data_IF_651471933437
#
_entry.id   IF_651471933437
#
_cell.length_a   1.000
_cell.length_b   1.000
_cell.length_c   1.000
_cell.angle_alpha   90.00
_cell.angle_beta   90.00
_cell.angle_gamma   90.00
#
_symmetry.space_group_name_H-M   'P 1'
#
loop_
_entity.id
_entity.type
_entity.pdbx_description
1 polymer ?
#
# COMPACT_ATOMS: atom_id res chain seq x y z
N UNK A 1 -18.28 -43.21 0.55
CA UNK A 1 -17.82 -42.82 -0.44
C UNK A 1 -17.97 -41.52 0.64
N UNK A 2 -16.55 -41.42 1.55
CA UNK A 2 -16.46 -40.23 2.31
C UNK A 2 -16.08 -38.71 1.45
N UNK A 3 -16.75 -37.67 1.23
CA UNK A 3 -15.91 -36.54 0.96
C UNK A 3 -15.18 -36.04 1.58
N UNK A 4 -14.24 -36.03 1.56
CA UNK A 4 -12.87 -35.27 1.66
C UNK A 4 -13.08 -33.64 1.43
N UNK A 5 -13.23 -32.62 2.53
CA UNK A 5 -13.76 -31.77 2.57
C UNK A 5 -12.25 -30.65 3.36
N UNK A 6 -11.34 -30.41 2.41
CA UNK A 6 -9.92 -29.90 2.59
C UNK A 6 -9.84 -28.42 3.14
N UNK A 7 -10.01 -28.74 4.90
CA UNK A 7 -9.57 -27.19 5.75
C UNK A 7 -8.63 -26.47 4.93
N UNK A 8 -8.60 -26.16 4.20
CA UNK A 8 -7.87 -24.66 3.43
C UNK A 8 -7.44 -23.81 4.80
N UNK A 9 -6.27 -23.96 5.63
CA UNK A 9 -5.97 -23.39 7.19
C UNK A 9 -6.25 -21.83 6.90
N UNK A 10 -7.30 -21.25 7.54
CA UNK A 10 -7.70 -20.01 7.22
C UNK A 10 -6.77 -19.17 8.38
N UNK A 11 -5.28 -19.27 8.22
CA UNK A 11 -4.28 -18.24 8.91
C UNK A 11 -3.61 -17.53 7.27
N UNK A 12 -3.84 -18.06 6.33
CA UNK A 12 -3.18 -17.21 5.38
C UNK A 12 -4.11 -16.12 4.91
N UNK A 13 -5.52 -15.92 4.87
CA UNK A 13 -6.34 -15.18 4.38
C UNK A 13 -6.11 -13.83 4.64
N UNK A 14 -5.57 -13.52 6.04
CA UNK A 14 -5.36 -12.22 6.34
C UNK A 14 -4.63 -11.18 5.54
N UNK A 15 -4.00 -11.37 4.63
CA UNK A 15 -3.05 -10.60 4.00
C UNK A 15 -4.18 -10.32 2.37
N UNK A 16 -4.25 -11.35 1.93
CA UNK A 16 -5.05 -11.56 0.72
C UNK A 16 -6.46 -11.64 0.55
N UNK A 17 -7.18 -11.96 1.93
CA UNK A 17 -8.92 -12.25 2.11
C UNK A 17 -9.58 -10.96 1.61
N UNK A 18 -9.28 -9.51 1.42
CA UNK A 18 -10.15 -8.67 0.99
C UNK A 18 -10.43 -8.24 -0.25
N UNK A 19 -9.97 -9.66 -1.18
CA UNK A 19 -10.12 -9.38 -2.81
C UNK A 19 -10.87 -10.46 -3.90
N UNK A 20 -11.64 -11.01 -3.36
CA UNK A 20 -12.21 -12.12 -4.71
C UNK A 20 -13.64 -11.72 -4.85
N UNK A 21 -14.22 -11.72 -5.78
CA UNK A 21 -15.50 -11.48 -6.33
C UNK A 21 -16.12 -10.31 -5.93
N UNK A 22 -16.70 -9.71 -7.38
CA UNK A 22 -18.09 -9.71 -8.22
C UNK A 22 -18.06 -8.60 -9.43
N UNK A 23 -17.34 -9.19 -10.01
CA UNK A 23 -18.23 -8.48 -11.95
C UNK A 23 -19.28 -9.50 -12.07
N UNK A 24 -20.93 -8.65 -12.27
CA UNK A 24 -21.08 -8.88 -13.19
C UNK A 24 -22.78 -8.12 -13.25
N UNK A 25 -22.73 -7.32 -13.83
CA UNK A 25 -24.48 -7.27 -15.10
C UNK A 25 -24.75 -6.09 -14.21
N UNK A 26 -25.21 -5.02 -15.37
CA UNK A 26 -26.16 -4.45 -15.78
C UNK A 26 -25.78 -3.62 -16.71
N UNK A 27 -26.10 -3.44 -17.92
CA UNK A 27 -26.27 -2.56 -19.06
C UNK A 27 -27.88 -2.12 -18.82
N UNK A 28 -28.06 -0.89 -18.76
CA UNK A 28 -29.00 -0.46 -18.92
C UNK A 28 -28.67 1.59 -19.66
N UNK A 29 -29.17 1.42 -21.33
CA UNK A 29 -29.17 2.23 -22.07
C UNK A 29 -29.98 3.35 -21.67
N UNK A 30 -29.46 4.77 -21.13
CA UNK A 30 -30.55 5.53 -21.56
C UNK A 30 -29.92 6.98 -21.92
N UNK A 31 -30.06 7.12 -23.28
CA UNK A 31 -29.68 8.67 -23.97
C UNK A 31 -30.63 9.44 -23.61
N UNK A 32 -30.44 10.65 -23.02
CA UNK A 32 -31.15 12.09 -23.09
C UNK A 32 -30.45 12.89 -23.01
N UNK A 33 -29.71 14.53 -23.52
CA UNK A 33 -29.72 15.22 -23.28
C UNK A 33 -28.61 16.15 -22.97
N UNK A 34 -27.53 16.72 -23.58
CA UNK A 34 -26.75 18.02 -23.60
C UNK A 34 -26.74 19.45 -22.91
N UNK A 35 -26.30 19.38 -21.03
CA UNK A 35 -26.57 20.39 -20.75
C UNK A 35 -24.91 20.56 -20.37
N UNK A 36 -24.77 22.22 -21.04
CA UNK A 36 -23.30 21.73 -20.57
C UNK A 36 -23.01 22.11 -19.28
N UNK A 37 -21.89 20.72 -18.99
CA UNK A 37 -21.39 20.94 -17.51
C UNK A 37 -20.26 21.92 -17.31
N UNK A 38 -20.03 22.58 -17.05
CA UNK A 38 -18.91 23.72 -16.32
C UNK A 38 -18.12 22.41 -15.83
N UNK A 39 -16.83 22.45 -16.55
CA UNK A 39 -15.51 21.27 -16.41
C UNK A 39 -14.99 21.82 -15.00
N UNK A 40 -15.95 21.39 -14.18
CA UNK A 40 -15.31 21.48 -12.27
C UNK A 40 -13.32 21.15 -12.39
N UNK A 41 -13.03 22.57 -12.46
CA UNK A 41 -11.47 22.47 -12.02
C UNK A 41 -11.15 21.55 -11.10
N UNK A 42 -9.90 20.48 -11.55
CA UNK A 42 -9.59 19.52 -10.74
C UNK A 42 -9.64 19.88 -9.06
N UNK A 43 -9.84 19.68 -8.73
CA UNK A 43 -9.04 20.34 -6.95
C UNK A 43 -7.76 20.51 -7.26
N UNK A 44 -7.32 21.70 -6.65
CA UNK A 44 -6.38 22.16 -6.82
C UNK A 44 -5.15 21.49 -5.79
N UNK A 45 -4.18 20.80 -6.12
CA UNK A 45 -3.42 19.93 -5.23
C UNK A 45 -2.96 20.82 -4.02
N UNK A 46 -3.23 19.98 -3.13
CA UNK A 46 -2.94 20.78 -1.18
C UNK A 46 -1.92 21.15 -1.59
N UNK A 47 -1.31 22.20 -0.72
CA UNK A 47 0.00 22.42 -0.92
C UNK A 47 0.82 21.91 -0.14
N UNK A 48 0.76 20.78 0.78
CA UNK A 48 1.15 19.64 2.05
C UNK A 48 1.61 19.14 0.57
N UNK A 49 0.40 18.48 -0.23
CA UNK A 49 1.16 17.38 -0.86
C UNK A 49 1.82 17.44 -2.32
N UNK A 50 2.25 18.91 -2.85
CA UNK A 50 2.74 19.66 -3.64
C UNK A 50 3.86 19.82 -3.29
N UNK A 51 4.28 20.02 -1.89
CA UNK A 51 5.65 20.14 -0.92
C UNK A 51 6.12 18.60 -0.86
N UNK A 52 5.50 17.71 -0.50
CA UNK A 52 6.03 15.82 -0.67
C UNK A 52 6.45 16.39 -1.88
N UNK A 53 5.90 16.06 -2.39
CA UNK A 53 6.31 15.86 -3.98
C UNK A 53 7.28 16.45 -4.99
N UNK A 54 7.43 17.47 -4.48
CA UNK A 54 8.76 18.46 -4.75
C UNK A 54 10.20 17.99 -3.86
N UNK A 55 9.70 18.19 -2.78
CA UNK A 55 10.95 17.43 -1.64
C UNK A 55 11.57 15.70 -2.24
N UNK A 56 10.43 15.02 -3.03
CA UNK A 56 11.05 13.65 -2.96
C UNK A 56 11.55 13.15 -4.21
N UNK A 57 11.25 14.28 -5.43
CA UNK A 57 11.57 14.93 -6.66
C UNK A 57 12.96 13.75 -6.98
N UNK A 58 13.56 14.19 -6.24
CA UNK A 58 15.34 14.00 -6.42
C UNK A 58 15.51 12.65 -5.78
N UNK A 59 14.69 11.93 -4.96
CA UNK A 59 14.88 11.00 -4.27
C UNK A 59 15.27 9.95 -5.41
N UNK A 60 16.66 8.99 -5.16
CA UNK A 60 17.08 8.03 -6.02
C UNK A 60 16.46 6.84 -5.69
N UNK A 61 16.82 6.65 -4.17
CA UNK A 61 16.34 5.18 -3.44
C UNK A 61 16.19 5.57 -2.35
N UNK A 62 15.60 5.00 -1.18
CA UNK A 62 15.48 4.94 0.30
C UNK A 62 15.88 3.64 0.60
N UNK A 63 16.89 3.32 2.05
CA UNK A 63 16.89 2.29 3.08
C UNK A 63 16.26 2.77 4.09
N UNK A 64 15.63 1.97 4.88
CA UNK A 64 14.94 2.15 5.86
C UNK A 64 15.01 0.99 7.17
N UNK A 65 15.21 0.78 8.23
CA UNK A 65 14.64 -0.06 9.22
C UNK A 65 13.33 -0.05 9.29
N UNK A 66 12.24 -0.41 9.19
CA UNK A 66 10.90 -0.64 9.73
C UNK A 66 10.68 -1.31 10.63
N UNK A 67 9.30 -1.27 11.42
CA UNK A 67 8.46 -1.65 12.31
C UNK A 67 7.26 -1.89 11.67
N UNK A 68 6.44 -3.03 12.50
CA UNK A 68 5.03 -3.36 11.95
C UNK A 68 4.30 -3.89 13.30
N UNK A 69 3.28 -2.93 13.36
CA UNK A 69 2.11 -3.69 14.27
C UNK A 69 0.74 -4.07 13.91
N UNK A 70 0.64 -5.10 13.12
CA UNK A 70 -0.76 -5.52 12.94
C UNK A 70 -1.30 -6.07 13.98
N UNK A 71 -2.77 -5.08 13.93
CA UNK A 71 -3.94 -5.12 15.07
C UNK A 71 -5.50 -6.05 14.46
N UNK A 72 -6.06 -6.97 14.75
CA UNK A 72 -7.07 -7.57 14.50
C UNK A 72 -8.03 -6.85 15.51
N UNK A 73 -8.79 -6.08 14.96
CA UNK A 73 -10.02 -5.92 15.60
C UNK A 73 -10.70 -6.91 16.79
N UNK A 74 -11.38 -7.83 15.70
CA UNK A 74 -11.90 -8.88 15.88
C UNK A 74 -11.77 -9.92 16.97
N UNK A 75 -10.61 -10.13 17.39
CA UNK A 75 -9.67 -10.85 18.25
C UNK A 75 -9.11 -10.03 19.58
N UNK A 76 -8.82 -9.13 19.42
CA UNK A 76 -8.02 -7.94 20.30
C UNK A 76 -6.13 -7.95 19.83
N UNK A 77 -6.13 -8.99 18.92
CA UNK A 77 -4.58 -9.79 18.26
C UNK A 77 -3.89 -8.96 17.77
N UNK A 78 -2.62 -8.09 18.41
CA UNK A 78 -1.11 -7.50 18.53
C UNK A 78 -0.35 -8.55 17.57
N UNK A 79 0.28 -7.82 16.34
CA UNK A 79 1.39 -8.99 16.21
C UNK A 79 2.26 -7.57 15.83
N UNK A 80 3.86 -7.85 16.37
CA UNK A 80 4.59 -7.09 16.04
C UNK A 80 5.39 -7.71 14.84
N UNK A 81 6.10 -7.11 13.85
CA UNK A 81 7.28 -7.44 13.06
C UNK A 81 8.21 -6.44 13.34
N UNK A 82 9.44 -6.63 12.48
CA UNK A 82 10.34 -5.86 12.32
C UNK A 82 10.98 -5.76 10.98
N UNK A 83 11.99 -5.40 10.32
CA UNK A 83 12.52 -5.51 8.94
C UNK A 83 13.44 -4.15 8.33
N UNK A 84 13.67 -4.71 7.31
CA UNK A 84 14.66 -3.46 6.33
C UNK A 84 14.01 -3.03 5.27
N UNK A 85 13.46 -1.94 4.68
CA UNK A 85 12.87 -1.61 3.02
C UNK A 85 13.92 -1.38 2.63
N UNK A 86 13.69 -1.47 1.21
CA UNK A 86 14.21 -1.31 0.34
C UNK A 86 13.52 -0.68 -0.81
N UNK A 87 13.69 0.77 -1.47
CA UNK A 87 12.66 1.48 -2.25
C UNK A 87 13.31 1.92 -3.44
N UNK A 88 12.91 2.08 -4.81
CA UNK A 88 13.29 3.08 -6.21
C UNK A 88 11.96 3.60 -6.65
N UNK A 89 11.84 4.32 -7.01
CA UNK A 89 11.03 5.39 -7.48
C UNK A 89 10.53 5.21 -8.31
N UNK A 90 11.20 4.26 -9.57
CA UNK A 90 10.61 3.14 -11.01
C UNK A 90 9.79 2.31 -10.19
N UNK A 91 9.47 1.88 -8.99
CA UNK A 91 8.36 1.04 -8.71
C UNK A 91 9.17 -0.42 -7.92
N UNK A 92 10.42 0.26 -7.61
CA UNK A 92 10.66 -1.64 -6.90
C UNK A 92 10.88 -1.39 -5.40
N UNK A 93 10.34 -2.02 -4.89
CA UNK A 93 10.06 -2.11 -3.18
C UNK A 93 10.22 -3.23 -2.54
N UNK A 94 11.28 -3.78 -1.79
CA UNK A 94 11.46 -4.94 -1.19
C UNK A 94 10.85 -4.87 0.31
N UNK A 95 10.42 -5.43 1.55
CA UNK A 95 10.24 -5.39 2.95
C UNK A 95 10.59 -6.98 3.52
N UNK A 96 11.96 -6.44 3.98
CA UNK A 96 12.90 -8.02 4.05
C UNK A 96 12.42 -7.87 5.75
N UNK A 97 11.67 -8.75 6.49
CA UNK A 97 11.48 -8.91 7.66
C UNK A 97 12.59 -9.76 8.07
N UNK A 98 13.25 -9.45 9.54
CA UNK A 98 14.30 -10.07 10.51
C UNK A 98 13.25 -10.92 11.68
N UNK A 99 11.99 -10.12 11.94
CA UNK A 99 11.16 -10.84 12.62
C UNK A 99 9.60 -10.74 12.11
N UNK A 100 9.11 -11.69 11.69
CA UNK A 100 9.71 -13.12 12.18
C UNK A 100 10.87 -13.37 10.84
N UNK A 101 11.60 -13.70 10.85
CA UNK A 101 12.70 -14.20 10.17
C UNK A 101 12.08 -15.02 8.85
N UNK A 102 12.61 -14.67 7.66
CA UNK A 102 12.32 -15.19 6.24
C UNK A 102 11.14 -14.81 5.69
N UNK A 103 10.45 -13.90 6.20
CA UNK A 103 9.08 -13.46 5.08
C UNK A 103 9.73 -12.31 4.48
N UNK A 104 9.41 -12.11 3.57
CA UNK A 104 9.68 -11.08 2.53
C UNK A 104 8.29 -10.65 1.38
N UNK A 105 8.60 -9.75 0.87
CA UNK A 105 7.61 -8.72 0.00
C UNK A 105 8.56 -7.99 -0.66
N UNK A 106 8.38 -8.40 -2.24
CA UNK A 106 8.89 -7.67 -3.24
C UNK A 106 8.19 -7.41 -4.30
N UNK A 107 8.08 -6.27 -4.54
CA UNK A 107 7.56 -5.30 -5.97
C UNK A 107 9.13 -4.99 -6.95
N UNK A 108 9.15 -5.62 -7.99
CA UNK A 108 10.48 -5.78 -9.48
C UNK A 108 9.20 -5.75 -10.63
N UNK A 109 9.00 -4.89 -11.27
CA UNK A 109 8.41 -4.83 -12.40
C UNK A 109 7.15 -5.39 -12.20
N UNK A 110 6.46 -5.54 -13.06
CA UNK A 110 5.12 -6.56 -12.81
C UNK A 110 4.67 -7.93 -11.91
N UNK A 111 5.96 -8.10 -11.01
CA UNK A 111 6.00 -9.30 -10.18
C UNK A 111 6.22 -8.85 -8.63
N UNK A 112 4.70 -9.06 -8.11
CA UNK A 112 4.31 -8.97 -6.55
C UNK A 112 4.87 -10.90 -6.30
N UNK A 113 6.30 -10.26 -5.03
CA UNK A 113 6.37 -11.63 -4.53
C UNK A 113 6.23 -11.66 -3.30
N UNK A 114 5.57 -12.34 -1.77
CA UNK A 114 5.51 -12.08 -0.97
C UNK A 114 5.94 -14.06 -0.32
N UNK A 115 6.85 -14.11 0.17
CA UNK A 115 6.98 -15.39 1.48
C UNK A 115 6.38 -14.86 2.73
N UNK A 116 5.57 -15.98 3.19
CA UNK A 116 4.82 -15.90 4.89
C UNK A 116 4.60 -17.13 5.42
N UNK A 117 5.28 -17.26 6.24
CA UNK A 117 5.12 -18.54 6.91
C UNK A 117 5.53 -19.40 6.20
N UNK A 118 6.94 -19.24 5.90
CA UNK A 118 6.98 -20.32 4.85
C UNK A 118 6.87 -20.75 3.12
N UNK A 119 5.53 -20.13 3.20
CA UNK A 119 5.12 -20.28 1.62
C UNK A 119 5.21 -18.67 0.89
N UNK A 120 5.90 -19.19 -0.45
CA UNK A 120 6.44 -18.21 -1.20
C UNK A 120 5.10 -18.14 -2.05
N UNK A 121 5.09 -16.83 -2.87
CA UNK A 121 4.00 -16.78 -3.73
C UNK A 121 4.08 -15.89 -4.59
N UNK A 122 4.26 -15.60 -5.96
CA UNK A 122 4.42 -14.49 -7.15
C UNK A 122 3.80 -14.64 -7.96
N UNK A 123 3.34 -13.22 -7.98
CA UNK A 123 1.68 -12.42 -8.88
C UNK A 123 2.73 -11.50 -10.03
N UNK A 124 2.13 -11.91 -11.24
CA UNK A 124 1.56 -10.72 -12.40
C UNK A 124 0.81 -9.77 -11.83
N UNK A 125 1.10 -8.76 -12.10
CA UNK A 125 0.92 -7.44 -11.30
C UNK A 125 -0.50 -6.85 -12.56
N UNK A 126 -0.10 -7.35 -14.12
CA UNK A 126 -0.68 -7.08 -15.04
C UNK A 126 -1.55 -7.94 -15.08
N UNK A 127 -1.34 -9.15 -14.64
CA UNK A 127 -2.61 -10.35 -14.55
C UNK A 127 -3.80 -10.23 -12.98
N UNK A 128 -3.36 -9.68 -12.66
CA UNK A 128 -3.60 -9.30 -10.84
C UNK A 128 -4.12 -8.22 -10.54
N UNK A 129 -5.43 -7.76 -10.56
CA UNK A 129 -5.48 -6.73 -10.39
C UNK A 129 -5.35 -6.03 -8.62
N UNK A 130 -5.80 -6.77 -8.08
CA UNK A 130 -5.69 -6.94 -7.01
C UNK A 130 -4.40 -6.46 -6.20
N UNK A 131 -3.60 -7.68 -6.67
CA UNK A 131 -1.43 -7.52 -6.03
C UNK A 131 -1.21 -6.63 -6.94
N UNK A 132 -1.70 -5.93 -8.06
CA UNK A 132 -1.23 -4.13 -9.09
C UNK A 132 -1.71 -3.63 -7.77
N UNK A 133 -3.27 -3.64 -7.91
CA UNK A 133 -3.62 -2.21 -6.73
C UNK A 133 -2.50 -1.97 -5.53
N UNK A 134 -2.43 -2.97 -4.58
CA UNK A 134 -1.66 -3.13 -3.99
C UNK A 134 -0.01 -2.93 -3.69
N UNK A 135 0.46 -3.32 -5.00
CA UNK A 135 1.98 -2.94 -5.35
C UNK A 135 2.27 -1.16 -5.14
N UNK A 136 0.92 -0.89 -6.30
CA UNK A 136 0.82 0.89 -6.38
C UNK A 136 1.02 1.73 -5.02
N UNK A 137 -0.17 1.28 -4.15
CA UNK A 137 -0.73 1.85 -3.24
C UNK A 137 0.79 2.18 -2.32
N UNK A 138 1.74 0.66 -2.05
CA UNK A 138 2.69 0.91 -1.20
C UNK A 138 4.11 1.16 -2.11
N UNK A 139 4.18 1.17 -3.14
CA UNK A 139 5.26 2.23 -4.05
C UNK A 139 4.64 3.69 -3.79
N UNK A 140 3.69 4.12 -4.21
CA UNK A 140 3.35 5.65 -4.33
C UNK A 140 3.18 6.38 -3.03
N UNK A 141 2.42 5.83 -1.60
CA UNK A 141 2.74 6.20 -0.37
C UNK A 141 4.05 6.45 0.06
N UNK A 142 5.51 5.04 -0.43
CA UNK A 142 6.54 5.48 -0.12
C UNK A 142 7.49 6.79 -0.69
N UNK A 143 6.97 6.93 -1.89
CA UNK A 143 7.17 7.65 -3.12
C UNK A 143 7.21 9.14 -2.54
N UNK A 144 5.97 8.95 -2.30
CA UNK A 144 5.31 10.26 -1.47
C UNK A 144 4.30 11.19 -2.47
N UNK A 145 3.61 9.95 -3.10
CA UNK A 145 3.19 10.50 -4.56
C UNK A 145 1.10 10.09 -3.94
N UNK A 146 0.77 10.74 -3.10
CA UNK A 146 -0.76 10.02 -2.07
C UNK A 146 -1.37 10.68 -3.37
N UNK A 147 -1.70 11.35 -4.16
CA UNK A 147 -2.66 11.94 -5.18
C UNK A 147 -3.16 10.40 -6.07
N UNK A 148 -1.94 10.10 -6.45
CA UNK A 148 -1.81 8.92 -7.51
C UNK A 148 -2.57 7.55 -6.61
N UNK A 149 -2.31 7.72 -5.57
CA UNK A 149 -2.87 6.51 -4.50
C UNK A 149 -4.95 6.46 -4.41
N UNK A 150 -5.09 8.33 -4.21
CA UNK A 150 -6.41 8.74 -4.40
C UNK A 150 -7.11 8.39 -5.40
N UNK A 151 -6.64 8.38 -6.71
CA UNK A 151 -7.23 8.31 -7.87
C UNK A 151 -6.79 7.17 -7.78
N UNK A 152 -6.35 5.82 -7.65
CA UNK A 152 -6.12 4.81 -7.98
C UNK A 152 -7.31 4.20 -7.19
N UNK A 153 -7.65 3.97 -6.12
CA UNK A 153 -8.54 3.80 -5.03
C UNK A 153 -9.69 4.19 -4.99
N UNK A 154 -9.90 5.32 -5.41
CA UNK A 154 -11.86 6.46 -5.22
C UNK A 154 -11.42 6.68 -4.02
N UNK A 155 -10.39 7.38 -3.81
CA UNK A 155 -10.27 8.10 -2.56
C UNK A 155 -10.34 9.45 -2.09
N UNK A 156 -11.00 9.67 -1.21
CA UNK A 156 -10.83 11.52 -0.62
C UNK A 156 -10.17 11.68 0.14
N UNK A 157 -8.81 12.53 -0.07
CA UNK A 157 -7.77 13.14 0.29
C UNK A 157 -7.45 14.28 1.24
N UNK A 158 -7.05 14.63 2.02
CA UNK A 158 -6.72 14.98 2.96
C UNK A 158 -5.78 15.61 3.36
N UNK A 159 -4.63 16.90 3.62
CA UNK A 159 -3.79 16.87 3.81
C UNK A 159 -3.21 18.18 5.02
N UNK A 160 -2.63 18.17 5.91
CA UNK A 160 -2.33 18.95 6.97
C UNK A 160 -0.79 19.01 7.61
N UNK A 161 -0.47 20.33 7.96
CA UNK A 161 0.52 20.08 8.84
C UNK A 161 -0.10 19.95 9.80
N UNK A 162 1.14 18.99 10.90
CA UNK A 162 0.94 18.80 12.29
C UNK A 162 2.02 18.84 12.78
N UNK A 163 2.36 18.84 14.49
CA UNK A 163 3.28 18.90 15.56
C UNK A 163 4.16 17.49 14.84
N UNK A 164 3.76 16.37 14.27
CA UNK A 164 4.10 15.55 14.10
C UNK A 164 4.80 15.42 13.08
N UNK A 165 4.87 16.10 12.00
CA UNK A 165 4.34 16.19 10.59
C UNK A 165 4.13 16.36 9.48
N UNK A 166 4.15 16.17 7.66
CA UNK A 166 2.67 16.62 7.31
C UNK A 166 2.29 15.34 7.33
N UNK A 167 0.57 15.35 7.67
CA UNK A 167 -0.46 14.47 7.29
C UNK A 167 -1.00 14.06 6.01
N UNK A 168 -1.10 12.59 5.47
CA UNK A 168 -2.26 12.92 4.52
C UNK A 168 -3.45 11.69 4.70
N UNK A 169 -4.43 11.84 4.57
CA UNK A 169 -4.95 11.22 5.14
C UNK A 169 -6.14 11.05 4.13
N UNK A 170 -5.83 9.63 3.51
CA UNK A 170 -6.76 8.92 2.00
C UNK A 170 -7.93 8.34 2.96
N UNK A 171 -9.49 8.71 2.13
CA UNK A 171 -10.28 7.91 2.85
C UNK A 171 -11.26 6.93 1.92
N UNK A 172 -11.74 6.26 1.94
CA UNK A 172 -12.23 5.52 0.72
C UNK A 172 -13.78 6.11 0.45
N UNK A 173 -13.91 6.41 -0.70
CA UNK A 173 -15.14 6.79 -1.21
C UNK A 173 -16.48 6.00 -0.94
N UNK A 174 -16.79 4.93 -0.56
CA UNK A 174 -17.54 4.23 -0.68
C UNK A 174 -17.53 3.19 0.32
N UNK A 175 -18.66 2.83 1.20
CA UNK A 175 -18.86 1.88 2.49
C UNK A 175 -18.82 0.26 1.68
N UNK A 176 -18.11 -0.02 1.55
CA UNK A 176 -18.55 -1.67 1.32
C UNK A 176 -17.47 -2.51 0.37
N UNK A 177 -16.42 -1.52 -0.02
CA UNK A 177 -15.40 -2.01 -0.86
C UNK A 177 -14.72 -2.96 0.10
N UNK A 178 -13.95 -4.06 -0.62
CA UNK A 178 -12.95 -4.71 -0.12
C UNK A 178 -11.38 -4.29 -0.37
N UNK A 179 -10.84 -3.75 1.02
CA UNK A 179 -9.30 -3.06 0.78
C UNK A 179 -9.20 -2.10 1.83
N UNK A 180 -8.39 -1.34 1.77
CA UNK A 180 -8.62 0.32 2.53
C UNK A 180 -9.92 0.47 3.12
N UNK A 181 -10.21 1.02 3.73
CA UNK A 181 -11.12 2.00 4.35
C UNK A 181 -10.16 3.44 4.56
N UNK A 182 -9.03 3.18 4.93
CA UNK A 182 -8.62 4.36 5.32
C UNK A 182 -6.57 4.24 5.21
N UNK A 183 -6.13 5.55 4.82
CA UNK A 183 -5.06 5.23 4.92
C UNK A 183 -4.43 6.68 5.18
N UNK A 184 -3.48 6.42 7.06
CA UNK A 184 -2.92 7.97 7.13
C UNK A 184 -1.28 8.02 6.57
N UNK A 185 -0.91 8.85 6.73
CA UNK A 185 0.46 8.65 5.63
C UNK A 185 0.94 10.00 6.64
N UNK A 186 2.40 10.03 7.40
CA UNK A 186 2.78 10.99 8.29
C UNK A 186 4.44 10.88 7.21
N UNK A 187 4.74 12.36 6.53
CA UNK A 187 6.06 12.51 6.36
C UNK A 187 6.77 13.77 6.97
N UNK A 188 8.09 13.71 7.48
CA UNK A 188 8.54 14.08 7.96
C UNK A 188 9.05 15.40 7.45
N UNK A 189 8.82 16.39 8.81
CA UNK A 189 9.07 17.53 8.50
C UNK A 189 10.73 18.58 7.39
N UNK A 190 11.51 17.94 8.07
CA UNK A 190 12.89 18.01 7.65
C UNK A 190 13.06 17.78 6.12
N UNK A 191 12.49 17.08 5.47
CA UNK A 191 12.62 15.93 4.43
C UNK A 191 12.14 15.83 3.57
N UNK A 192 10.39 15.47 3.60
CA UNK A 192 9.33 15.02 3.61
C UNK A 192 9.81 13.37 2.91
N UNK A 193 10.46 12.68 3.50
CA UNK A 193 10.38 11.26 3.71
C UNK A 193 8.89 10.57 4.53
N UNK A 194 8.41 9.71 3.95
CA UNK A 194 7.65 8.57 4.61
C UNK A 194 7.84 8.21 5.87
N UNK A 195 7.75 8.66 7.03
CA UNK A 195 8.05 7.73 8.75
C UNK A 195 6.85 6.89 9.35
N UNK A 196 6.03 7.40 9.14
CA UNK A 196 4.71 6.74 9.66
C UNK A 196 3.79 6.16 8.41
N UNK A 197 3.19 4.57 8.20
CA UNK A 197 1.94 4.81 7.17
C UNK A 197 1.07 3.56 8.30
N UNK A 198 -0.15 4.02 8.50
CA UNK A 198 -1.27 3.42 9.16
C UNK A 198 -2.61 2.98 8.32
N UNK A 199 -2.61 1.61 7.91
CA UNK A 199 -3.80 1.13 6.74
C UNK A 199 -4.44 0.81 7.29
N UNK A 200 -5.81 0.90 7.52
CA UNK A 200 -7.09 0.36 8.10
C UNK A 200 -8.13 -0.61 6.72
N UNK A 201 -8.18 -1.55 7.02
CA UNK A 201 -8.86 -2.34 6.16
C UNK A 201 -10.02 -2.79 6.60
N UNK A 202 -11.11 -2.54 5.91
CA UNK A 202 -12.83 -2.77 5.81
C UNK A 202 -13.07 -4.13 6.57
N UNK A 203 -12.48 -5.27 6.73
CA UNK A 203 -11.82 -6.54 7.34
C UNK A 203 -11.77 -6.15 9.03
N UNK A 204 -11.23 -5.00 9.33
CA UNK A 204 -10.74 -4.35 10.84
C UNK A 204 -9.92 -5.20 11.13
N UNK A 205 -8.57 -4.76 9.97
CA UNK A 205 -7.23 -4.48 10.83
C UNK A 205 -6.66 -3.89 10.55
N UNK A 206 -5.82 -3.41 11.32
CA UNK A 206 -5.02 -2.45 10.87
C UNK A 206 -3.53 -2.55 11.00
N UNK A 207 -2.81 -2.28 9.61
CA UNK A 207 -1.51 -2.20 10.09
C UNK A 207 -0.97 -1.10 10.09
N UNK A 208 -0.10 -0.91 11.17
CA UNK A 208 0.80 0.41 11.28
C UNK A 208 2.45 0.24 11.28
N UNK A 209 3.22 1.14 10.09
CA UNK A 209 4.48 0.95 9.85
C UNK A 209 4.96 2.45 10.07
N UNK A 210 6.19 1.78 10.91
CA UNK A 210 7.25 2.98 11.32
C UNK A 210 8.46 2.73 10.44
N UNK A 211 8.85 3.69 9.73
CA UNK A 211 10.40 3.77 9.42
C UNK A 211 11.17 4.59 10.12
N UNK A 212 12.39 4.09 10.43
CA UNK A 212 13.21 4.06 11.21
C UNK A 212 14.84 4.65 10.30
N UNK A 213 15.82 5.19 10.85
CA UNK A 213 16.89 5.05 10.28
C UNK A 213 16.93 5.45 8.51
N UNK A 214 16.08 6.34 8.41
CA UNK A 214 15.86 6.65 6.94
C UNK A 214 16.84 6.68 5.92
N UNK A 215 17.55 6.30 4.85
CA UNK A 215 18.75 7.03 3.98
C UNK A 215 18.12 7.19 3.09
N UNK A 216 18.57 8.01 2.10
CA UNK A 216 18.37 8.27 0.86
C UNK A 216 19.42 8.77 -0.18
N UNK A 217 19.24 8.23 -1.36
CA UNK A 217 20.23 8.18 -2.39
C UNK A 217 21.79 7.66 -1.61
N UNK A 218 21.78 6.12 -1.27
CA UNK A 218 22.42 5.52 -0.83
C UNK A 218 22.73 4.21 -1.27
N UNK A 219 23.97 3.34 -1.50
CA UNK A 219 23.99 2.40 -2.33
C UNK A 219 23.41 1.45 -1.44
N UNK A 220 22.50 0.63 -2.67
CA UNK A 220 21.53 -0.59 -2.05
C UNK A 220 22.69 -1.85 -2.43
N UNK A 221 21.95 -2.71 -1.34
CA UNK A 221 22.89 -4.43 -2.03
C UNK A 221 21.93 -4.36 -3.15
N UNK A 222 22.99 -5.53 -3.77
CA UNK A 222 22.89 -5.88 -5.25
C UNK A 222 21.79 -6.79 -5.65
N UNK A 223 21.23 -7.56 -4.09
CA UNK A 223 20.06 -8.36 -4.18
C UNK A 223 18.82 -7.53 -3.74
N UNK A 224 18.90 -6.29 -3.78
CA UNK A 224 17.88 -5.42 -2.81
C UNK A 224 16.59 -6.18 -3.03
N UNK A 225 16.32 -5.88 -4.64
CA UNK A 225 14.92 -6.52 -5.55
C UNK A 225 15.00 -7.48 -5.76
N UNK A 226 15.66 -8.39 -5.70
CA UNK A 226 15.74 -10.26 -5.87
C UNK A 226 14.70 -10.93 -5.32
N UNK A 227 13.97 -11.38 -6.43
CA UNK A 227 13.01 -12.47 -6.19
C UNK A 227 13.72 -13.57 -5.86
N UNK A 228 13.89 -14.28 -4.49
CA UNK A 228 13.93 -15.68 -4.59
C UNK A 228 13.64 -16.82 -5.47
N UNK A 229 14.75 -17.71 -5.98
CA UNK A 229 14.13 -18.87 -6.92
C UNK A 229 14.07 -19.84 -6.19
N UNK A 230 13.37 -20.81 -6.59
CA UNK A 230 13.06 -21.84 -5.26
C UNK A 230 14.62 -22.90 -6.13
#
# INVERSE_FOLDING_TARGET
MAVFMNRINMRYISIIAAFAAAALSCFASVASASEGQAVAAAPASSPVVAKILKANASVKNIESKFTQLKTIKASGRKIASEGTLYFTPDGHLTMRYSKPAGELLVVNGNKFHMNKGGKAMTFDTSKNALMGSLANTLVNCIKGDPETVAAANNAKLAASETAEGYVVTLTAAAAGHRGYSKIVLTYRKSDCVLVKMVMEETVGITNTYEMKEVKKNTSLPSDAFRIPTK
#
